data_IF_216788040938
#
_entry.id   IF_216788040938
#
_cell.length_a   1.000
_cell.length_b   1.000
_cell.length_c   1.000
_cell.angle_alpha   90.00
_cell.angle_beta   90.00
_cell.angle_gamma   90.00
#
_symmetry.space_group_name_H-M   'P 1'
#
loop_
_entity.id
_entity.type
_entity.pdbx_description
1 polymer ?
#
# COMPACT_ATOMS: atom_id res chain seq x y z
N UNK A 1 -11.91 -11.73 9.98
CA UNK A 1 -11.30 -12.03 8.51
C UNK A 1 -12.22 -10.35 8.30
N UNK A 2 -11.41 -9.26 7.81
CA UNK A 2 -11.75 -7.71 7.11
C UNK A 2 -12.21 -7.76 6.10
N UNK A 3 -12.68 -9.10 5.35
CA UNK A 3 -13.03 -9.12 3.66
C UNK A 3 -12.65 -8.25 2.73
N UNK A 4 -11.18 -7.84 3.08
CA UNK A 4 -10.98 -6.48 2.24
C UNK A 4 -9.91 -6.83 1.43
N UNK A 5 -9.08 -7.94 1.39
CA UNK A 5 -7.82 -8.07 0.47
C UNK A 5 -7.74 -8.11 -1.12
N UNK A 6 -7.17 -7.83 -1.73
CA UNK A 6 -7.04 -7.92 -3.18
C UNK A 6 -7.16 -9.38 -3.77
N UNK A 7 -7.95 -9.56 -4.39
CA UNK A 7 -8.14 -11.06 -5.50
C UNK A 7 -7.77 -11.02 -6.66
N UNK A 8 -6.56 -10.83 -7.26
CA UNK A 8 -6.53 -10.82 -8.83
C UNK A 8 -7.16 -12.31 -9.33
N UNK A 9 -7.97 -12.07 -10.51
CA UNK A 9 -8.72 -13.10 -11.06
C UNK A 9 -8.17 -13.15 -12.51
N UNK A 10 -7.75 -14.30 -13.28
CA UNK A 10 -7.75 -14.44 -14.28
C UNK A 10 -8.35 -16.00 -15.09
N UNK A 11 -8.43 -16.49 -15.87
CA UNK A 11 -9.39 -15.02 -16.99
C UNK A 11 -10.42 -14.67 -16.41
N UNK A 12 -11.10 -13.10 -16.89
CA UNK A 12 -11.75 -12.24 -16.22
C UNK A 12 -13.11 -13.43 -16.20
N UNK A 13 -13.79 -13.85 -15.03
CA UNK A 13 -15.23 -14.37 -15.06
C UNK A 13 -15.82 -14.01 -14.12
N UNK A 14 -17.36 -13.25 -14.19
CA UNK A 14 -18.48 -12.58 -13.91
C UNK A 14 -18.90 -13.62 -12.79
N UNK A 15 -19.55 -14.75 -12.59
CA UNK A 15 -19.44 -15.41 -11.70
C UNK A 15 -18.94 -15.70 -10.45
N UNK A 16 -17.14 -16.13 -10.64
CA UNK A 16 -16.21 -16.70 -10.05
C UNK A 16 -16.05 -14.72 -9.07
N UNK A 17 -15.85 -13.49 -10.06
CA UNK A 17 -15.86 -12.52 -9.60
C UNK A 17 -16.99 -12.24 -8.37
N UNK A 18 -17.99 -12.35 -8.57
CA UNK A 18 -19.22 -12.04 -7.59
C UNK A 18 -19.06 -13.15 -6.24
N UNK A 19 -18.37 -14.31 -6.32
CA UNK A 19 -18.19 -14.73 -5.27
C UNK A 19 -17.04 -14.17 -4.50
N UNK A 20 -15.85 -13.65 -5.02
CA UNK A 20 -14.69 -13.28 -4.54
C UNK A 20 -15.04 -11.80 -4.19
N UNK A 21 -15.60 -10.96 -4.98
CA UNK A 21 -16.06 -9.78 -4.64
C UNK A 21 -16.83 -10.05 -2.83
N UNK A 22 -17.48 -11.05 -2.23
CA UNK A 22 -17.93 -11.16 -1.03
C UNK A 22 -16.76 -11.54 -0.12
N UNK A 23 -15.31 -11.68 -0.49
CA UNK A 23 -14.60 -11.56 0.29
C UNK A 23 -13.26 -10.84 0.46
N UNK A 24 -13.35 -10.08 -0.77
CA UNK A 24 -12.11 -8.98 -0.90
C UNK A 24 -12.94 -8.08 -2.11
N UNK A 25 -11.86 -7.25 -2.58
CA UNK A 25 -11.51 -6.69 -4.35
C UNK A 25 -10.82 -7.54 -4.82
N UNK A 26 -11.78 -8.20 -5.98
CA UNK A 26 -11.58 -8.74 -7.14
C UNK A 26 -11.13 -7.68 -8.11
N UNK A 27 -9.79 -8.07 -8.81
CA UNK A 27 -8.92 -7.46 -9.36
C UNK A 27 -8.88 -8.08 -11.17
N UNK A 28 -9.78 -8.43 -12.09
CA UNK A 28 -9.85 -8.66 -12.75
C UNK A 28 -8.59 -8.49 -14.21
N UNK A 29 -7.45 -9.92 -14.29
CA UNK A 29 -6.55 -9.66 -15.47
C UNK A 29 -6.62 -10.19 -16.52
N UNK A 30 -6.56 -9.41 -17.31
CA UNK A 30 -6.78 -9.44 -19.08
C UNK A 30 -5.73 -10.95 -19.51
N UNK A 31 -4.39 -10.43 -18.87
CA UNK A 31 -2.88 -11.67 -19.09
C UNK A 31 -2.82 -12.19 -17.81
N UNK A 32 -2.39 -13.75 -18.26
CA UNK A 32 -2.14 -14.03 -16.97
C UNK A 32 -0.53 -13.73 -16.67
N UNK A 33 0.59 -13.63 -17.50
CA UNK A 33 1.60 -12.66 -17.28
C UNK A 33 1.93 -11.95 -16.33
N UNK A 34 0.62 -11.16 -16.29
CA UNK A 34 0.62 -9.76 -15.21
C UNK A 34 0.31 -10.38 -14.08
N UNK A 35 -0.15 -11.98 -13.46
CA UNK A 35 0.18 -11.93 -12.57
C UNK A 35 0.99 -12.03 -11.88
N UNK A 36 2.07 -12.52 -11.85
CA UNK A 36 3.27 -12.27 -11.55
C UNK A 36 3.85 -10.90 -10.73
N UNK A 37 3.41 -9.63 -11.44
CA UNK A 37 3.28 -8.11 -10.97
C UNK A 37 2.70 -7.96 -9.93
N UNK A 38 1.38 -8.54 -10.00
CA UNK A 38 0.40 -8.28 -9.00
C UNK A 38 0.93 -9.17 -7.53
N UNK A 39 1.40 -10.08 -7.52
CA UNK A 39 2.13 -11.14 -6.71
C UNK A 39 3.29 -10.50 -5.84
N UNK A 40 4.58 -9.65 -7.05
CA UNK A 40 5.29 -9.31 -6.76
C UNK A 40 4.81 -7.80 -5.34
N UNK A 41 3.35 -7.22 -5.64
CA UNK A 41 3.02 -6.22 -4.55
C UNK A 41 2.94 -6.61 -3.10
N UNK A 42 2.83 -8.19 -3.00
CA UNK A 42 2.02 -9.05 -1.91
C UNK A 42 3.25 -9.13 -1.17
N UNK A 43 4.31 -8.85 -1.64
CA UNK A 43 5.85 -9.02 -0.80
C UNK A 43 6.53 -7.74 0.19
N UNK A 44 5.38 -6.46 -0.20
CA UNK A 44 5.51 -5.32 0.55
C UNK A 44 4.31 -5.48 1.73
N UNK A 45 3.90 -6.29 2.14
CA UNK A 45 3.23 -6.47 3.48
C UNK A 45 4.44 -6.34 5.01
N UNK A 46 5.18 -7.14 4.60
CA UNK A 46 5.89 -7.02 6.17
C UNK A 46 6.74 -5.43 5.83
N UNK A 47 7.15 -5.41 4.93
CA UNK A 47 7.71 -3.83 4.78
C UNK A 47 6.29 -2.44 5.29
N UNK A 48 5.77 -2.45 4.78
CA UNK A 48 3.97 -1.93 5.29
C UNK A 48 3.91 -1.58 6.89
N UNK A 49 4.01 -2.84 7.58
CA UNK A 49 4.28 -3.13 8.94
C UNK A 49 5.31 -2.84 9.36
N UNK A 50 6.72 -2.90 8.91
CA UNK A 50 7.53 -2.05 9.86
C UNK A 50 7.94 -0.63 9.65
N UNK A 51 7.19 0.04 8.45
CA UNK A 51 6.82 1.73 8.27
C UNK A 51 5.69 1.87 9.56
N UNK A 52 4.94 1.03 9.29
CA UNK A 52 4.17 1.22 10.89
C UNK A 52 5.01 1.32 12.24
N UNK A 53 5.56 0.55 12.80
CA UNK A 53 6.18 0.21 13.92
C UNK A 53 7.39 1.18 13.60
N UNK A 54 8.10 1.87 12.73
CA UNK A 54 9.16 2.38 12.98
C UNK A 54 8.31 4.14 13.35
N UNK A 55 6.96 4.23 12.52
CA UNK A 55 6.21 5.43 13.36
C UNK A 55 6.19 5.60 14.84
N UNK A 56 5.26 4.32 14.93
CA UNK A 56 5.02 4.02 16.25
C UNK A 56 5.93 4.19 17.05
N UNK A 57 7.28 3.69 16.94
CA UNK A 57 8.89 3.77 17.90
C UNK A 57 9.18 4.80 17.85
N UNK A 58 8.57 5.88 16.86
CA UNK A 58 8.97 6.96 16.88
C UNK A 58 8.47 7.70 17.85
N UNK A 59 7.10 7.42 17.93
CA UNK A 59 5.86 8.54 19.00
C UNK A 59 6.71 8.05 20.30
N UNK A 60 6.63 6.22 20.69
CA UNK A 60 7.17 5.95 22.42
C UNK A 60 8.44 6.60 22.35
N UNK A 61 9.50 6.69 21.64
CA UNK A 61 10.88 7.40 21.74
C UNK A 61 10.54 9.08 22.71
N UNK A 62 9.56 9.62 22.37
CA UNK A 62 8.84 10.70 22.35
C UNK A 62 7.99 10.65 23.90
N UNK A 63 7.91 9.83 24.28
CA UNK A 63 6.87 9.76 25.48
C UNK A 63 5.68 9.67 25.37
N UNK A 64 5.14 9.09 24.22
CA UNK A 64 3.66 8.55 24.45
C UNK A 64 3.60 6.87 24.56
N UNK A 65 2.29 6.48 25.26
CA UNK A 65 2.47 5.00 25.24
C UNK A 65 2.35 3.87 24.03
N UNK A 66 3.12 2.85 24.19
CA UNK A 66 3.29 1.72 22.96
C UNK A 66 1.54 2.07 22.53
N UNK A 67 0.59 1.35 23.30
CA UNK A 67 -1.08 1.22 22.67
C UNK A 67 -1.38 2.44 21.85
N UNK A 68 -1.05 3.39 22.61
CA UNK A 68 -1.42 4.66 22.35
C UNK A 68 -1.28 4.73 20.75
N UNK A 69 0.48 4.79 20.56
CA UNK A 69 1.13 5.41 19.17
C UNK A 69 0.53 4.52 18.29
N UNK A 70 0.48 3.19 18.38
CA UNK A 70 0.29 1.82 17.30
C UNK A 70 -1.38 2.29 16.97
N UNK A 71 -2.07 2.42 18.34
CA UNK A 71 -3.42 2.74 17.79
C UNK A 71 -3.72 4.17 17.25
N UNK A 72 -2.91 4.85 17.35
CA UNK A 72 -2.98 6.49 16.43
C UNK A 72 -2.92 5.96 15.13
N UNK A 73 -1.14 5.28 15.00
CA UNK A 73 -0.64 5.08 13.50
C UNK A 73 -1.51 4.51 12.78
N UNK A 74 -2.36 3.32 13.27
CA UNK A 74 -2.81 2.19 12.48
C UNK A 74 -4.52 2.61 12.32
N UNK A 75 -4.74 3.65 12.97
CA UNK A 75 -6.24 4.47 12.35
C UNK A 75 -5.86 5.52 11.16
N UNK A 76 -4.55 6.36 11.65
CA UNK A 76 -4.26 7.15 10.62
C UNK A 76 -4.05 5.84 9.02
N UNK A 77 -3.63 4.96 8.88
CA UNK A 77 -3.13 4.51 7.33
C UNK A 77 -4.37 4.04 6.99
N UNK A 78 -5.45 3.28 8.30
CA UNK A 78 -6.56 2.73 7.89
C UNK A 78 -7.67 3.98 6.73
N UNK A 79 -7.39 5.32 7.57
CA UNK A 79 -8.48 6.48 7.23
C UNK A 79 -7.85 6.82 5.64
N UNK A 80 -6.27 7.05 5.86
CA UNK A 80 -5.64 6.88 4.13
C UNK A 80 -5.90 5.63 3.71
N UNK A 81 -5.80 4.56 3.52
CA UNK A 81 -6.10 3.42 2.27
C UNK A 81 -7.65 3.87 2.31
N UNK A 82 -8.33 3.96 2.79
CA UNK A 82 -10.12 4.02 2.66
C UNK A 82 -10.22 5.56 1.67
N UNK A 83 -9.71 6.25 2.26
CA UNK A 83 -9.45 7.65 1.00
C UNK A 83 -9.18 7.19 -0.05
N UNK A 84 -7.87 6.65 -0.43
CA UNK A 84 -7.49 5.79 -1.46
C UNK A 84 -8.10 5.28 -2.29
N UNK A 85 -8.76 4.15 -1.96
CA UNK A 85 -9.67 3.41 -2.10
C UNK A 85 -11.27 4.19 -2.81
N UNK A 86 -11.49 4.79 -2.17
CA UNK A 86 -12.67 5.69 -3.02
C UNK A 86 -12.21 6.57 -4.33
N UNK A 87 -10.91 6.56 -4.01
CA UNK A 87 -10.35 7.69 -5.38
C UNK A 87 -9.74 6.36 -6.54
N UNK A 88 -9.92 5.80 -6.12
CA UNK A 88 -8.85 4.41 -6.83
C UNK A 88 -8.87 4.68 -8.42
N UNK A 89 -10.29 5.35 -8.95
CA UNK A 89 -10.49 5.53 -10.11
C UNK A 89 -9.43 6.66 -10.76
N UNK A 90 -9.04 7.46 -9.87
CA UNK A 90 -8.06 8.72 -10.36
C UNK A 90 -7.00 8.36 -10.05
N UNK A 91 -5.61 9.13 -10.90
CA UNK A 91 -4.46 8.73 -10.70
C UNK A 91 -3.88 9.10 -9.27
N UNK A 92 -3.67 8.44 -8.40
CA UNK A 92 -3.39 8.14 -6.95
C UNK A 92 -2.03 9.65 -6.59
N UNK A 93 -1.64 9.97 -7.76
CA UNK A 93 -0.72 11.37 -7.82
C UNK A 93 -1.65 12.58 -7.12
N UNK A 94 -3.04 12.17 -7.94
CA UNK A 94 -3.64 13.29 -7.45
C UNK A 94 -4.40 13.97 -5.42
N UNK A 95 -3.80 12.28 -5.07
CA UNK A 95 -3.84 12.64 -3.44
C UNK A 95 -2.56 12.81 -3.11
N UNK A 96 -1.61 13.04 -3.69
CA UNK A 96 -0.35 13.32 -3.18
C UNK A 96 -0.25 14.42 -3.45
N UNK A 97 -0.87 15.73 -4.31
CA UNK A 97 -0.97 16.84 -4.82
C UNK A 97 -1.82 17.88 -3.74
N UNK A 98 -3.41 16.85 -3.53
CA UNK A 98 -4.07 18.03 -2.66
C UNK A 98 -3.90 17.61 -1.42
N UNK A 99 -2.87 16.38 -0.76
CA UNK A 99 -2.73 16.33 0.37
C UNK A 99 -1.73 17.50 0.76
N UNK A 100 -0.96 18.08 0.07
CA UNK A 100 0.47 18.43 0.11
C UNK A 100 -0.05 20.58 0.20
N UNK A 101 -0.11 21.41 1.11
CA UNK A 101 -0.12 22.73 1.02
C UNK A 101 1.28 23.09 1.04
N UNK A 102 1.55 24.80 0.03
CA UNK A 102 2.99 24.91 -0.05
C UNK A 102 3.55 25.25 0.94
N UNK A 103 4.85 24.74 1.32
CA UNK A 103 5.90 24.66 2.31
C UNK A 103 5.24 23.54 4.00
N UNK A 104 4.02 23.25 3.84
CA UNK A 104 3.16 22.47 4.34
C UNK A 104 3.78 20.93 5.27
N UNK A 105 3.70 20.70 6.17
CA UNK A 105 4.29 19.36 6.54
C UNK A 105 4.09 18.11 5.81
N UNK A 106 3.16 17.87 5.05
CA UNK A 106 3.49 16.86 3.98
C UNK A 106 3.99 16.94 2.73
N UNK A 107 4.34 18.38 2.23
CA UNK A 107 5.27 18.59 1.58
C UNK A 107 6.32 18.10 1.62
N UNK A 108 7.07 18.41 2.85
CA UNK A 108 8.29 18.46 3.52
C UNK A 108 8.78 16.74 3.11
N UNK A 109 7.89 15.73 4.16
CA UNK A 109 8.08 14.78 4.44
C UNK A 109 8.22 13.93 2.80
N UNK A 110 7.23 14.18 1.63
CA UNK A 110 7.48 13.56 0.30
C UNK A 110 8.44 13.75 -0.05
N UNK A 111 9.02 15.51 -0.27
CA UNK A 111 10.34 15.71 -0.39
C UNK A 111 11.53 15.13 0.35
N UNK A 112 11.61 15.13 1.33
CA UNK A 112 12.71 14.75 1.82
C UNK A 112 12.53 12.67 2.12
N UNK A 113 11.45 12.17 1.72
CA UNK A 113 11.26 10.74 1.60
C UNK A 113 11.69 10.29 0.13
N UNK A 114 11.68 11.21 -0.78
CA UNK A 114 12.14 11.32 -2.31
C UNK A 114 13.45 11.44 -2.45
N UNK A 115 14.36 12.11 -1.43
CA UNK A 115 15.13 12.46 -1.63
C UNK A 115 16.52 11.37 -1.28
N UNK A 116 15.58 11.13 0.04
CA UNK A 116 16.18 9.97 0.87
C UNK A 116 16.14 8.44 -0.34
N UNK A 117 15.90 8.82 -1.56
CA UNK A 117 15.32 7.62 -2.54
C UNK A 117 14.33 6.15 -1.71
N UNK A 118 13.46 6.60 -0.94
CA UNK A 118 12.91 5.96 -0.23
C UNK A 118 11.99 4.82 -1.79
N UNK A 119 11.14 5.84 -2.15
CA UNK A 119 10.48 5.58 -3.78
C UNK A 119 10.94 4.75 -4.39
N UNK A 120 12.31 5.02 -4.74
CA UNK A 120 13.10 4.70 -5.89
C UNK A 120 13.57 2.86 -5.20
N UNK A 121 13.93 3.26 -3.78
CA UNK A 121 14.13 1.73 -3.77
C UNK A 121 12.75 0.62 -3.09
N UNK A 122 11.45 1.16 -2.86
CA UNK A 122 10.31 0.65 -2.98
C UNK A 122 10.09 -0.37 -4.60
N UNK A 123 10.61 0.65 -5.29
CA UNK A 123 10.51 0.16 -6.56
C UNK A 123 11.44 -0.87 -7.18
N UNK A 124 12.71 -0.66 -6.69
CA UNK A 124 13.92 -1.79 -7.23
C UNK A 124 13.33 -2.96 -6.25
N UNK A 125 13.17 -2.91 -4.81
CA UNK A 125 12.49 -3.64 -4.11
C UNK A 125 11.44 -4.91 -4.88
N UNK A 126 10.63 -4.64 -5.27
CA UNK A 126 9.59 -4.87 -6.44
C UNK A 126 10.01 -5.45 -7.50
N UNK A 127 11.11 -4.88 -7.98
CA UNK A 127 11.53 -5.88 -9.19
C UNK A 127 12.49 -6.71 -8.82
N UNK A 128 13.23 -6.66 -7.87
CA UNK A 128 14.01 -7.82 -7.35
C UNK A 128 12.80 -8.91 -6.94
N UNK A 129 12.13 -8.86 -6.31
CA UNK A 129 10.48 -9.92 -6.00
C UNK A 129 10.20 -10.29 -7.36
N UNK A 130 10.08 -9.56 -8.20
CA UNK A 130 9.28 -10.00 -9.58
C UNK A 130 10.49 -11.27 -10.45
N UNK A 131 11.79 -10.76 -10.47
CA UNK A 131 13.14 -11.21 -10.60
C UNK A 131 12.94 -13.10 -9.67
N UNK A 132 12.74 -12.62 -8.74
CA UNK A 132 12.53 -14.14 -8.02
C UNK A 132 11.70 -15.43 -8.31
N UNK A 133 10.02 -14.53 -7.94
CA UNK A 133 9.36 -15.04 -9.35
C UNK A 133 9.23 -15.44 -10.63
N UNK A 134 10.09 -15.21 -11.08
CA UNK A 134 10.80 -15.49 -12.93
C UNK A 134 11.11 -16.47 -13.07
N UNK A 135 12.34 -16.98 -11.69
CA UNK A 135 12.78 -18.04 -11.39
C UNK A 135 12.33 -19.31 -11.25
N UNK A 136 11.45 -19.26 -10.61
CA UNK A 136 10.19 -20.41 -10.44
C UNK A 136 8.93 -20.48 -11.45
#
# INVERSE_FOLDING_TARGET
SLKKGPVPLFPPNKKIKNFFDKLGTTVEINNEKLSKNFWSTSGMMAPFYELLNTMSNWLVKRGVKREKAQKYITSLFVALSEDAVVNSKKDLKYLVKESQTPKGLNEQGVKELRKAGFYRSTEKTLNSILKRLNKV
#
